data_IF_964947325166
#
_entry.id   IF_964947325166
#
_cell.length_a   1.000
_cell.length_b   1.000
_cell.length_c   1.000
_cell.angle_alpha   90.00
_cell.angle_beta   90.00
_cell.angle_gamma   90.00
#
_symmetry.space_group_name_H-M   'P 1'
#
loop_
_entity.id
_entity.type
_entity.pdbx_description
1 polymer ?
#
# COMPACT_ATOMS: atom_id res chain seq x y z
N UNK A 1 23.11 -1.74 -8.58
CA UNK A 1 22.46 -1.62 -8.23
C UNK A 1 21.02 -1.04 -8.37
N UNK A 2 19.76 -1.56 -8.27
CA UNK A 2 18.46 -1.54 -8.53
C UNK A 2 17.75 -0.50 -7.41
N UNK A 3 18.67 0.50 -7.41
CA UNK A 3 17.55 1.27 -6.13
C UNK A 3 16.12 1.74 -6.65
N UNK A 4 15.86 1.84 -8.28
CA UNK A 4 14.69 1.69 -8.63
C UNK A 4 14.12 0.87 -8.25
N UNK A 5 14.07 -0.74 -7.71
CA UNK A 5 13.30 -1.36 -7.42
C UNK A 5 12.87 -1.88 -6.32
N UNK A 6 13.37 -0.98 -5.81
CA UNK A 6 13.17 -0.83 -4.11
C UNK A 6 11.76 -0.91 -4.18
N UNK A 7 11.04 -1.56 -3.46
CA UNK A 7 9.39 -1.65 -2.99
C UNK A 7 9.19 -0.04 -2.31
N UNK A 8 8.43 0.40 -2.69
CA UNK A 8 8.28 1.92 -1.94
C UNK A 8 6.45 1.77 -2.05
N UNK A 9 5.85 2.89 -1.40
CA UNK A 9 4.43 3.46 -1.12
C UNK A 9 4.78 4.74 -1.18
N UNK A 10 3.26 5.60 -1.52
CA UNK A 10 2.95 6.82 -1.86
C UNK A 10 3.20 7.36 -0.34
N UNK A 11 3.71 8.78 -0.21
CA UNK A 11 3.72 9.63 0.83
C UNK A 11 3.07 10.56 0.68
N UNK A 12 1.93 11.29 1.59
CA UNK A 12 0.83 12.36 1.19
C UNK A 12 1.03 13.09 2.34
N UNK A 13 2.16 14.27 2.13
CA UNK A 13 2.39 15.10 3.44
C UNK A 13 1.60 15.39 4.93
N UNK A 14 0.63 16.20 3.44
CA UNK A 14 -0.43 16.89 4.19
C UNK A 14 -1.41 16.28 5.04
N UNK A 15 -1.83 14.50 4.63
CA UNK A 15 -2.73 13.67 5.48
C UNK A 15 -1.60 13.32 6.41
N UNK A 16 -0.68 12.98 6.28
CA UNK A 16 0.63 12.45 7.32
C UNK A 16 0.14 13.30 8.40
N UNK A 17 0.58 14.82 8.11
CA UNK A 17 0.71 15.80 9.34
C UNK A 17 -0.63 15.68 9.93
N UNK A 18 -1.55 15.66 9.42
CA UNK A 18 -3.31 15.65 10.33
C UNK A 18 -3.21 14.74 10.95
N UNK A 19 -2.52 13.61 10.29
CA UNK A 19 -3.09 12.46 11.24
C UNK A 19 -1.74 12.25 12.89
N UNK A 20 -0.77 13.28 12.43
CA UNK A 20 -0.01 13.08 13.67
C UNK A 20 -0.13 14.25 14.43
N UNK A 21 -0.87 15.04 14.85
CA UNK A 21 -1.01 16.54 14.59
C UNK A 21 -1.22 16.50 16.63
N UNK A 22 -1.69 15.58 16.90
CA UNK A 22 -1.20 15.21 18.49
C UNK A 22 -0.62 14.71 18.94
N UNK A 23 0.25 14.22 18.34
CA UNK A 23 1.56 12.94 18.52
C UNK A 23 2.76 13.90 19.03
N UNK A 24 3.16 13.18 20.18
CA UNK A 24 4.84 13.40 20.33
C UNK A 24 5.84 13.57 19.08
N UNK A 25 7.06 13.90 18.99
CA UNK A 25 7.78 13.53 18.16
C UNK A 25 8.29 12.59 18.47
N UNK A 26 8.27 11.54 20.13
CA UNK A 26 8.41 9.95 20.04
C UNK A 26 7.67 9.20 19.25
N UNK A 27 6.65 9.90 19.35
CA UNK A 27 5.53 8.76 19.03
C UNK A 27 5.08 9.08 17.48
N UNK A 28 5.73 9.86 16.77
CA UNK A 28 5.75 10.03 15.33
C UNK A 28 6.57 9.16 15.14
N UNK A 29 8.04 8.76 15.20
CA UNK A 29 8.99 8.32 15.00
C UNK A 29 8.78 6.97 15.67
N UNK A 30 7.80 6.79 16.27
CA UNK A 30 7.17 4.91 16.24
C UNK A 30 6.50 4.59 15.77
N UNK A 31 5.93 5.97 15.21
CA UNK A 31 4.37 5.61 13.87
C UNK A 31 5.42 5.58 12.10
N UNK A 32 5.95 6.05 12.53
CA UNK A 32 6.66 5.78 10.74
C UNK A 32 7.71 4.44 10.32
N UNK A 33 8.08 4.46 12.22
CA UNK A 33 8.21 3.23 11.48
C UNK A 33 7.87 2.04 11.65
N UNK A 34 6.34 1.93 12.49
CA UNK A 34 5.69 0.56 12.21
C UNK A 34 5.30 0.61 10.76
N UNK A 35 5.01 1.77 9.98
CA UNK A 35 4.39 1.68 8.80
C UNK A 35 5.29 0.80 7.86
N UNK A 36 6.49 1.19 7.85
CA UNK A 36 8.08 0.91 7.46
C UNK A 36 8.14 -0.56 7.43
N UNK A 37 7.68 -0.82 9.09
CA UNK A 37 7.81 -2.52 9.18
C UNK A 37 6.53 -3.24 8.41
N UNK A 38 5.79 -2.81 8.47
CA UNK A 38 4.05 -3.07 7.96
C UNK A 38 4.11 -3.22 6.38
N UNK A 39 4.75 -2.47 5.88
CA UNK A 39 5.23 -2.29 4.45
C UNK A 39 6.17 -3.67 4.43
N UNK A 40 6.90 -3.58 4.64
CA UNK A 40 8.04 -4.70 4.09
C UNK A 40 7.81 -5.88 4.76
N UNK A 41 7.20 -6.26 6.50
CA UNK A 41 6.85 -7.58 6.91
C UNK A 41 5.97 -7.70 6.79
N UNK A 42 5.01 -6.98 6.58
CA UNK A 42 3.49 -8.07 6.77
C UNK A 42 3.38 -7.21 8.04
N UNK A 43 1.53 -7.64 8.49
CA UNK A 43 0.99 -7.27 9.47
C UNK A 43 1.61 -7.47 10.55
N UNK A 44 1.74 -6.40 11.59
CA UNK A 44 2.10 -5.96 12.96
C UNK A 44 1.85 -7.27 14.34
N UNK A 45 2.78 -7.81 15.11
CA UNK A 45 2.24 -8.89 15.89
C UNK A 45 1.84 -8.39 17.00
N UNK A 46 1.07 -9.07 17.63
CA UNK A 46 0.64 -8.39 18.94
C UNK A 46 1.35 -7.80 19.96
N UNK A 47 2.48 -8.72 19.89
CA UNK A 47 3.75 -8.27 21.36
C UNK A 47 4.20 -6.86 21.03
N UNK A 48 4.57 -6.68 19.42
CA UNK A 48 4.69 -5.45 19.37
C UNK A 48 3.94 -4.27 19.08
N UNK A 49 3.10 -4.67 19.06
CA UNK A 49 1.36 -3.34 18.93
C UNK A 49 1.21 -2.94 20.65
N UNK A 50 1.78 -4.06 21.17
CA UNK A 50 1.21 -3.78 22.59
C UNK A 50 2.21 -2.90 23.27
N UNK A 51 3.18 -2.17 22.93
CA UNK A 51 4.37 -1.75 23.13
C UNK A 51 3.97 -0.07 22.44
N UNK A 52 3.20 -0.08 21.94
CA UNK A 52 2.62 1.34 21.55
C UNK A 52 2.31 2.15 22.21
N UNK A 53 2.93 2.89 21.85
CA UNK A 53 1.72 4.32 22.78
C UNK A 53 0.44 4.26 22.12
N UNK A 54 -0.65 4.70 23.20
CA UNK A 54 -2.22 5.14 22.67
C UNK A 54 -2.50 5.71 21.42
N UNK A 55 -1.76 6.85 20.94
CA UNK A 55 -1.77 7.78 20.00
C UNK A 55 -1.50 7.03 18.77
N UNK A 56 -0.47 5.85 18.82
CA UNK A 56 0.08 5.04 17.84
C UNK A 56 -0.99 4.21 17.21
N UNK A 57 -1.38 3.10 18.87
CA UNK A 57 -2.24 2.16 18.41
C UNK A 57 -3.13 2.50 17.89
N UNK A 58 -3.95 3.84 18.23
CA UNK A 58 -4.81 4.53 17.54
C UNK A 58 -5.23 4.04 15.91
N UNK A 59 -3.81 4.02 15.39
CA UNK A 59 -3.79 3.85 14.14
C UNK A 59 -3.74 2.72 12.97
N UNK A 60 -4.11 1.53 13.93
CA UNK A 60 -4.15 0.06 13.40
C UNK A 60 -5.34 -0.23 13.93
N UNK A 61 -5.53 -1.46 13.09
CA UNK A 61 -6.86 -2.50 13.57
C UNK A 61 -6.40 -3.50 13.46
N UNK A 62 -7.31 -4.22 14.24
CA UNK A 62 -6.68 -5.98 14.47
C UNK A 62 -7.30 -6.65 13.07
N UNK A 63 -6.46 -7.79 12.76
CA UNK A 63 -7.29 -8.43 11.87
C UNK A 63 -6.47 -10.32 11.69
N UNK A 64 -6.93 -10.85 11.28
CA UNK A 64 -6.38 -12.47 11.28
C UNK A 64 -5.28 -12.75 11.38
N UNK A 65 -4.09 -11.65 10.87
CA UNK A 65 -3.13 -11.93 10.77
C UNK A 65 -2.00 -11.07 11.30
N UNK A 66 -2.36 -10.05 12.35
CA UNK A 66 -1.85 -9.03 13.26
C UNK A 66 -3.23 -7.71 12.95
N UNK A 67 -1.79 -6.87 13.35
CA UNK A 67 -2.87 -5.42 13.28
C UNK A 67 -2.19 -4.65 12.16
N UNK A 68 -2.82 -3.66 11.37
CA UNK A 68 -2.24 -3.09 10.44
C UNK A 68 -2.98 -1.84 10.41
N UNK A 69 -2.31 -0.88 9.43
CA UNK A 69 -2.66 0.28 9.61
C UNK A 69 -3.35 0.32 7.58
N UNK A 70 -4.68 0.52 7.83
CA UNK A 70 -5.56 0.04 6.57
C UNK A 70 -5.44 1.29 5.81
N UNK A 71 -4.78 2.62 5.47
CA UNK A 71 -4.73 3.33 4.76
C UNK A 71 -3.36 3.12 3.95
N UNK A 72 -2.51 2.27 4.43
CA UNK A 72 -0.85 1.67 4.09
C UNK A 72 -1.30 0.58 3.03
N UNK A 73 -2.25 -0.33 3.95
CA UNK A 73 -2.65 -1.76 3.49
C UNK A 73 -3.66 -1.23 1.85
N UNK A 74 -4.13 -0.26 1.69
CA UNK A 74 -4.68 0.21 0.90
C UNK A 74 -4.23 0.48 -0.48
N UNK A 75 -3.05 1.36 0.03
CA UNK A 75 -1.67 1.84 -0.67
C UNK A 75 -1.53 1.05 -1.69
N UNK A 76 -0.94 -0.21 -0.91
CA UNK A 76 0.21 -1.47 -0.79
C UNK A 76 -0.68 -1.78 -1.94
N UNK A 77 -1.84 -2.81 -1.37
CA UNK A 77 -2.86 -3.27 -2.69
C UNK A 77 -3.30 -2.80 -3.95
N UNK A 78 -3.22 -1.50 -3.66
CA UNK A 78 -3.80 -0.75 -5.47
C UNK A 78 -2.75 -0.85 -6.07
N UNK A 79 -1.54 -0.30 -5.50
CA UNK A 79 0.16 -0.69 -6.38
C UNK A 79 -0.17 -1.95 -7.10
N UNK A 80 0.08 -2.99 -6.01
CA UNK A 80 0.11 -4.60 -6.79
C UNK A 80 -1.07 -4.77 -7.55
N UNK A 81 -2.41 -4.26 -7.45
CA UNK A 81 -3.30 -4.40 -8.27
C UNK A 81 -2.95 -3.66 -9.80
N UNK A 82 -2.74 -2.80 -9.20
CA UNK A 82 -2.19 -1.45 -10.97
C UNK A 82 -1.10 -2.78 -11.64
N UNK A 83 -0.05 -3.41 -10.70
CA UNK A 83 1.01 -4.07 -11.31
C UNK A 83 0.30 -4.81 -12.48
N UNK A 84 0.06 -5.68 -11.79
CA UNK A 84 -0.83 -6.61 -12.08
C UNK A 84 -1.60 -6.74 -13.39
N UNK A 85 -2.44 -5.82 -13.27
CA UNK A 85 -3.02 -5.11 -14.20
C UNK A 85 -2.65 -5.34 -15.47
N UNK A 86 -1.68 -4.52 -15.30
CA UNK A 86 -0.52 -4.18 -17.00
C UNK A 86 0.35 -5.24 -17.37
N UNK A 87 0.68 -6.11 -16.20
CA UNK A 87 0.98 -7.13 -16.94
C UNK A 87 0.52 -8.10 -17.23
N UNK A 88 -0.85 -8.53 -16.72
CA UNK A 88 -2.26 -9.08 -17.29
C UNK A 88 -2.63 -8.34 -18.70
N UNK A 89 -2.63 -7.31 -19.24
CA UNK A 89 -2.96 -6.67 -20.95
C UNK A 89 -1.45 -6.57 -21.08
N UNK A 90 -0.73 -6.39 -21.01
CA UNK A 90 0.49 -6.77 -22.10
C UNK A 90 0.43 -8.31 -22.41
N UNK A 91 -0.13 -9.00 -21.52
CA UNK A 91 0.33 -10.77 -22.34
C UNK A 91 -0.82 -10.73 -22.96
N UNK A 92 -2.47 -10.26 -22.43
CA UNK A 92 -3.45 -10.22 -23.30
C UNK A 92 -2.90 -10.25 -24.59
N UNK A 93 -2.08 -8.56 -24.65
CA UNK A 93 -2.09 -7.72 -26.05
C UNK A 93 -1.44 -8.41 -26.70
N UNK A 94 -0.14 -9.45 -26.26
CA UNK A 94 0.36 -10.26 -27.41
C UNK A 94 -0.23 -11.24 -27.64
N UNK A 95 -1.40 -11.82 -27.12
CA UNK A 95 -2.32 -13.30 -27.89
C UNK A 95 -3.06 -12.95 -28.76
N UNK A 96 -3.42 -11.70 -29.17
CA UNK A 96 -4.92 -11.30 -29.44
C UNK A 96 -4.35 -10.22 -30.55
N UNK A 97 -5.47 -10.93 -31.86
CA UNK A 97 -5.38 -9.80 -33.24
C UNK A 97 -5.56 -8.00 -32.75
N UNK A 98 -5.44 -7.42 -33.85
CA UNK A 98 -5.84 -5.92 -33.41
C UNK A 98 -7.17 -5.71 -32.76
N UNK A 99 -7.66 -6.54 -34.25
CA UNK A 99 -9.42 -6.11 -33.78
C UNK A 99 -10.32 -6.52 -32.47
N UNK A 100 -9.66 -7.85 -31.87
CA UNK A 100 -9.67 -7.62 -30.79
C UNK A 100 -9.51 -7.11 -29.55
N UNK A 101 -7.80 -6.65 -29.90
CA UNK A 101 -7.74 -5.34 -28.73
C UNK A 101 -8.38 -3.80 -28.98
N UNK A 102 -8.58 -3.52 -30.18
CA UNK A 102 -9.62 -2.37 -30.30
C UNK A 102 -10.79 -2.42 -29.59
N UNK A 103 -11.53 -3.64 -29.77
CA UNK A 103 -12.86 -3.95 -29.10
C UNK A 103 -12.86 -3.83 -27.90
N UNK A 104 -11.86 -4.79 -26.95
CA UNK A 104 -11.61 -4.64 -25.97
C UNK A 104 -11.54 -2.90 -25.34
N UNK A 105 -10.09 -2.30 -25.77
CA UNK A 105 -10.36 -0.66 -25.77
C UNK A 105 -11.73 -0.11 -25.65
N UNK A 106 -12.67 -0.58 -26.55
CA UNK A 106 -13.67 0.21 -26.73
C UNK A 106 -13.68 0.98 -27.73
N UNK A 107 -12.65 1.48 -28.64
CA UNK A 107 -12.60 1.93 -29.94
C UNK A 107 -13.60 1.32 -30.98
N UNK A 108 -13.84 0.09 -31.17
CA UNK A 108 -15.09 -0.24 -31.65
C UNK A 108 -15.89 -0.62 -31.37
N UNK A 109 -17.07 -0.06 -31.93
CA UNK A 109 -18.10 -0.49 -31.05
C UNK A 109 -18.98 -1.17 -31.67
N UNK A 110 -19.62 -1.87 -31.69
CA UNK A 110 -19.91 -2.32 -33.03
C UNK A 110 -20.17 -3.40 -32.57
#
# INVERSE_FOLDING_TARGET
MDKLKTPSFNFYPESFLGGIRKMTDKEVGIYIKALCYQFIEGAIEDDEYKSFPKKVKDKFVRTDNGWINERLEYEKNRKERYKESRIKNLEGNKNKSLDERLKEAGVIKK
#
